data_IF_933544193952
#
_entry.id   IF_933544193952
#
_cell.length_a   1.000
_cell.length_b   1.000
_cell.length_c   1.000
_cell.angle_alpha   90.00
_cell.angle_beta   90.00
_cell.angle_gamma   90.00
#
_symmetry.space_group_name_H-M   'P 1'
#
loop_
_entity.id
_entity.type
_entity.pdbx_description
1 polymer ?
#
# COMPACT_ATOMS: atom_id res chain seq x y z
N UNK A 1 24.99 -5.94 -0.62
CA UNK A 1 24.15 -7.10 -1.51
C UNK A 1 22.80 -6.83 -1.56
N UNK A 2 21.75 -6.02 -0.93
CA UNK A 2 20.84 -5.73 -0.55
C UNK A 2 19.80 -4.96 -1.45
N UNK A 3 21.00 -4.50 -2.61
CA UNK A 3 20.24 -3.38 -3.74
C UNK A 3 20.87 -4.16 -4.85
N UNK A 4 19.66 -3.43 -6.18
CA UNK A 4 20.04 -4.51 -7.22
C UNK A 4 19.84 -2.83 -8.02
N UNK A 5 21.19 -2.16 -9.05
CA UNK A 5 20.89 -1.06 -9.50
C UNK A 5 21.73 -1.27 -11.32
N UNK A 6 21.43 -0.55 -12.30
CA UNK A 6 22.45 -0.47 -13.31
C UNK A 6 23.89 -0.41 -13.00
N UNK A 7 24.18 -1.52 -14.51
CA UNK A 7 25.67 -0.94 -14.24
C UNK A 7 26.70 -0.14 -13.93
N UNK A 8 26.45 1.20 -14.70
CA UNK A 8 26.52 2.06 -14.83
C UNK A 8 26.49 3.31 -13.84
N UNK A 9 25.34 3.15 -12.92
CA UNK A 9 24.87 4.25 -12.35
C UNK A 9 25.50 5.12 -11.70
N UNK A 10 26.89 4.34 -11.07
CA UNK A 10 28.10 5.11 -10.56
C UNK A 10 28.58 6.19 -11.43
N UNK A 11 29.20 5.50 -12.43
CA UNK A 11 29.60 6.63 -13.58
C UNK A 11 28.78 7.64 -14.09
N UNK A 12 27.41 7.19 -14.44
CA UNK A 12 26.53 8.15 -14.86
C UNK A 12 26.41 9.30 -14.07
N UNK A 13 25.97 9.43 -12.51
CA UNK A 13 26.41 9.83 -11.68
C UNK A 13 27.76 11.11 -11.71
N UNK A 14 28.68 10.51 -11.46
CA UNK A 14 30.19 10.62 -11.97
C UNK A 14 30.10 11.78 -13.47
N UNK A 15 29.68 11.21 -14.39
CA UNK A 15 29.91 11.80 -15.33
C UNK A 15 29.28 13.24 -15.47
N UNK A 16 28.04 13.16 -14.60
CA UNK A 16 27.18 14.32 -15.28
C UNK A 16 27.14 15.56 -13.59
N UNK A 17 27.68 15.22 -12.49
CA UNK A 17 27.84 15.62 -12.00
C UNK A 17 26.85 16.15 -10.61
N UNK A 18 26.15 14.49 -10.71
CA UNK A 18 24.16 14.76 -9.65
C UNK A 18 24.73 14.58 -8.14
N UNK A 19 25.95 14.42 -7.63
CA UNK A 19 26.83 13.75 -6.63
C UNK A 19 27.00 15.22 -5.72
N UNK A 20 25.73 15.66 -5.06
CA UNK A 20 26.22 16.59 -4.25
C UNK A 20 26.45 16.82 -2.46
N UNK A 21 26.47 15.42 -2.18
CA UNK A 21 27.33 15.37 -1.12
C UNK A 21 28.63 16.01 -0.54
N UNK A 22 28.41 16.60 0.35
CA UNK A 22 29.77 16.87 0.99
C UNK A 22 30.93 15.85 1.29
N UNK A 23 30.42 15.24 1.59
CA UNK A 23 31.31 13.89 2.31
C UNK A 23 32.00 12.77 1.22
N UNK A 24 31.06 12.93 0.15
CA UNK A 24 31.21 11.73 -1.09
C UNK A 24 30.87 10.87 -1.35
N UNK A 25 30.12 10.44 0.01
CA UNK A 25 28.92 9.55 -0.25
C UNK A 25 28.09 9.41 -1.60
N UNK A 26 28.17 8.30 -1.93
CA UNK A 26 27.30 8.21 -3.20
C UNK A 26 25.84 7.58 -2.53
N UNK A 27 24.57 8.15 -2.31
CA UNK A 27 23.40 7.88 -1.88
C UNK A 27 22.44 8.41 -3.01
N UNK A 28 22.00 7.05 -3.82
CA UNK A 28 20.77 7.40 -5.25
C UNK A 28 19.71 7.93 -4.82
N UNK A 29 19.30 8.07 -3.39
CA UNK A 29 18.05 8.69 -3.14
C UNK A 29 18.39 10.21 -2.88
N UNK A 30 19.79 10.89 -2.52
CA UNK A 30 20.06 11.49 -2.21
C UNK A 30 20.34 12.72 -3.42
N UNK A 31 20.96 11.90 -4.42
CA UNK A 31 21.42 12.54 -6.01
C UNK A 31 20.08 12.46 -6.43
N UNK A 32 19.14 11.88 -6.63
CA UNK A 32 18.16 11.69 -7.56
C UNK A 32 16.29 12.00 -6.85
N UNK A 33 16.91 12.35 -5.55
CA UNK A 33 15.43 12.63 -4.82
C UNK A 33 15.15 14.55 -4.65
N UNK A 34 13.93 15.03 -4.86
CA UNK A 34 13.84 16.36 -4.06
C UNK A 34 13.67 16.68 -2.96
N UNK A 35 14.29 17.77 -2.75
CA UNK A 35 14.85 18.55 -1.41
C UNK A 35 14.09 19.39 -1.08
N UNK A 36 12.90 19.82 -1.58
CA UNK A 36 12.49 21.09 -1.18
C UNK A 36 11.16 20.95 -0.17
N UNK A 37 10.40 22.15 0.28
CA UNK A 37 9.53 22.05 1.15
C UNK A 37 8.52 21.54 0.89
N UNK A 38 8.19 21.28 -0.45
CA UNK A 38 6.63 20.68 -0.65
C UNK A 38 6.96 18.76 -0.15
N UNK A 39 7.98 18.50 -0.09
CA UNK A 39 8.09 16.67 0.30
C UNK A 39 7.99 17.48 1.71
N UNK A 40 7.90 17.93 2.26
CA UNK A 40 7.01 18.02 3.84
C UNK A 40 5.78 18.00 3.62
N UNK A 41 4.94 17.97 2.71
CA UNK A 41 3.30 18.15 2.34
C UNK A 41 3.04 16.50 1.55
N UNK A 42 4.26 16.44 0.76
CA UNK A 42 3.60 15.00 -0.03
C UNK A 42 4.29 13.76 0.26
N UNK A 43 5.91 13.97 0.61
CA UNK A 43 6.37 12.76 0.10
C UNK A 43 6.30 12.28 1.96
N UNK A 44 6.99 13.43 2.40
CA UNK A 44 8.07 12.67 3.97
C UNK A 44 6.83 12.21 4.85
N UNK A 45 5.79 12.55 5.06
CA UNK A 45 4.95 12.79 6.44
C UNK A 45 4.08 11.05 5.96
N UNK A 46 3.90 11.13 4.13
CA UNK A 46 3.85 9.64 3.98
C UNK A 46 4.77 8.44 4.51
N UNK A 47 6.10 8.30 3.88
CA UNK A 47 6.83 7.82 4.55
C UNK A 47 7.12 7.54 6.20
N UNK A 48 6.98 8.36 6.61
CA UNK A 48 7.11 8.65 8.32
C UNK A 48 5.72 7.63 9.07
N UNK A 49 4.54 7.89 8.30
CA UNK A 49 3.64 7.25 8.52
C UNK A 49 3.55 5.51 8.28
N UNK A 50 4.28 5.21 6.98
CA UNK A 50 4.69 3.70 6.55
C UNK A 50 5.50 3.00 7.64
N UNK A 51 6.50 4.06 8.09
CA UNK A 51 7.45 3.25 8.98
C UNK A 51 6.85 2.89 10.61
N UNK A 52 6.23 3.94 10.82
CA UNK A 52 5.48 4.10 12.14
C UNK A 52 4.59 3.31 12.18
N UNK A 53 3.99 3.06 11.70
CA UNK A 53 3.09 2.04 11.42
C UNK A 53 3.88 0.20 11.64
N UNK A 54 4.68 0.14 10.58
CA UNK A 54 5.54 -1.33 10.59
C UNK A 54 6.46 -1.55 11.34
N UNK A 55 6.91 -0.14 12.10
CA UNK A 55 7.53 -0.07 13.17
C UNK A 55 7.45 0.75 14.49
N UNK A 56 6.35 0.61 14.99
CA UNK A 56 5.56 1.11 16.27
C UNK A 56 6.56 1.56 17.40
N UNK A 57 7.88 0.47 17.43
CA UNK A 57 8.19 0.47 18.96
C UNK A 57 10.24 0.82 18.79
N UNK A 58 10.28 0.81 17.64
CA UNK A 58 11.68 0.77 17.22
C UNK A 58 12.12 2.46 16.95
N UNK A 59 11.46 3.16 17.47
CA UNK A 59 11.24 4.81 17.28
C UNK A 59 10.52 5.35 18.22
N UNK A 60 10.58 6.45 18.89
CA UNK A 60 9.58 7.17 19.03
C UNK A 60 9.06 8.61 18.16
N UNK A 61 7.46 8.15 17.68
CA UNK A 61 6.76 8.62 16.56
C UNK A 61 6.34 9.63 17.09
N UNK A 62 5.84 10.21 18.28
CA UNK A 62 4.68 10.74 18.97
C UNK A 62 5.59 11.42 19.85
N UNK A 63 4.86 12.97 19.81
CA UNK A 63 5.06 13.82 21.53
C UNK A 63 6.02 14.56 20.87
N UNK A 64 6.54 15.40 22.22
CA UNK A 64 7.59 16.22 21.90
C UNK A 64 9.17 15.91 21.51
N UNK A 65 9.03 14.28 22.17
CA UNK A 65 10.11 14.01 22.42
C UNK A 65 10.65 12.90 21.13
N UNK A 66 9.89 12.79 20.03
CA UNK A 66 9.81 12.00 18.84
C UNK A 66 11.16 12.15 18.10
N UNK A 67 11.40 10.96 17.86
CA UNK A 67 12.64 10.46 17.28
C UNK A 67 12.52 11.01 15.77
N UNK A 68 11.42 10.94 14.89
CA UNK A 68 11.40 11.40 13.41
C UNK A 68 9.50 12.17 13.83
N UNK A 69 9.66 13.00 13.15
CA UNK A 69 8.33 13.76 12.66
C UNK A 69 8.07 13.75 11.17
N UNK A 70 6.58 13.96 11.04
CA UNK A 70 6.07 13.71 9.89
C UNK A 70 7.19 14.70 8.25
N UNK A 71 7.84 15.47 9.13
CA UNK A 71 8.49 16.32 8.33
C UNK A 71 9.88 16.25 8.50
N UNK A 72 10.78 14.92 9.03
CA UNK A 72 11.89 15.06 9.85
C UNK A 72 12.69 14.68 8.03
N UNK A 73 13.79 14.96 8.00
CA UNK A 73 14.50 14.87 6.59
C UNK A 73 15.31 13.29 6.42
N UNK A 74 15.60 13.04 7.64
CA UNK A 74 16.74 12.32 8.35
C UNK A 74 15.76 10.98 8.19
N UNK A 75 14.40 10.77 8.28
CA UNK A 75 13.88 9.62 8.28
C UNK A 75 14.79 7.83 7.70
N UNK A 76 14.76 6.44 8.24
CA UNK A 76 15.66 6.09 7.88
C UNK A 76 15.40 5.63 6.46
N UNK A 77 16.08 5.50 5.57
CA UNK A 77 16.01 4.86 4.35
C UNK A 77 15.19 3.56 3.55
N UNK A 78 15.66 2.71 4.89
CA UNK A 78 14.66 1.12 4.66
C UNK A 78 15.13 1.17 6.17
N UNK A 79 13.74 -0.24 6.70
CA UNK A 79 13.72 -0.19 8.19
C UNK A 79 13.43 -2.13 7.88
N UNK A 80 13.93 -2.57 8.79
CA UNK A 80 13.85 -4.19 8.96
C UNK A 80 12.29 -4.13 10.04
N UNK A 81 10.97 -4.33 9.53
CA UNK A 81 9.41 -4.34 10.13
C UNK A 81 9.45 -4.91 11.24
N UNK A 82 9.20 -4.76 12.30
CA UNK A 82 9.01 -5.50 13.36
C UNK A 82 7.96 -6.97 13.66
N UNK A 83 7.46 -6.97 12.83
CA UNK A 83 6.69 -8.19 12.43
C UNK A 83 6.63 -8.85 10.88
N UNK A 84 6.18 -9.91 11.02
CA UNK A 84 6.09 -10.43 9.23
C UNK A 84 4.79 -9.36 8.71
N UNK A 85 4.50 -8.79 7.54
CA UNK A 85 4.16 -8.00 6.98
C UNK A 85 2.61 -8.37 5.91
N UNK A 86 1.60 -8.47 6.53
CA UNK A 86 0.65 -9.66 5.77
C UNK A 86 -0.04 -8.42 4.58
N UNK A 87 -0.55 -9.32 3.87
CA UNK A 87 -1.45 -8.74 2.36
C UNK A 87 -2.22 -7.41 3.50
N UNK A 88 -2.71 -7.53 4.86
CA UNK A 88 -4.00 -6.36 5.13
C UNK A 88 -2.84 -5.52 5.44
N UNK A 89 -2.06 -6.12 6.21
CA UNK A 89 -0.81 -4.35 6.53
C UNK A 89 -0.63 -3.54 5.36
N UNK A 90 0.14 -4.10 4.52
CA UNK A 90 -0.02 -3.56 2.95
C UNK A 90 -1.64 -2.59 2.62
N UNK A 91 -2.29 -3.04 2.56
CA UNK A 91 -3.61 -2.92 2.50
C UNK A 91 -4.12 -1.61 3.22
N UNK A 92 -3.65 -1.47 4.77
CA UNK A 92 -3.96 -1.17 5.33
C UNK A 92 -2.98 0.88 5.32
N UNK A 93 -1.92 0.29 5.07
CA UNK A 93 -0.52 1.40 4.44
C UNK A 93 -0.87 2.14 3.89
N UNK A 94 -1.37 1.44 2.43
CA UNK A 94 -1.72 2.03 1.07
C UNK A 94 -3.16 2.49 0.69
N UNK A 95 -3.88 2.48 2.37
CA UNK A 95 -4.77 3.33 2.38
C UNK A 95 -4.86 4.41 3.63
N UNK A 96 -3.75 4.43 4.03
CA UNK A 96 -3.29 5.43 4.88
C UNK A 96 -3.32 7.18 5.07
N UNK A 97 -4.34 7.63 6.00
CA UNK A 97 -5.18 8.85 5.58
C UNK A 97 -4.80 9.48 6.98
N UNK A 98 -3.62 8.72 7.82
CA UNK A 98 -3.22 9.45 9.08
C UNK A 98 -3.83 8.67 9.99
N UNK A 99 -4.74 8.28 10.25
CA UNK A 99 -5.54 7.29 10.90
C UNK A 99 -5.36 7.79 12.14
N UNK A 100 -5.55 7.39 13.28
CA UNK A 100 -4.84 7.16 14.87
C UNK A 100 -3.84 8.78 15.11
N UNK A 101 -3.75 9.49 14.49
CA UNK A 101 -2.75 10.55 14.30
C UNK A 101 -3.67 12.14 14.34
N UNK A 102 -3.08 13.44 14.52
CA UNK A 102 -3.45 14.60 14.40
C UNK A 102 -3.54 15.19 13.16
N UNK A 103 -3.28 14.47 12.30
CA UNK A 103 -3.27 14.70 10.74
C UNK A 103 -4.00 14.20 10.30
N UNK A 104 -5.04 13.13 10.37
CA UNK A 104 -6.35 12.17 9.98
C UNK A 104 -7.21 13.58 9.60
N UNK A 105 -7.70 13.93 8.29
CA UNK A 105 -8.44 14.29 7.78
C UNK A 105 -9.77 14.19 8.02
N UNK A 106 -10.16 12.83 8.48
CA UNK A 106 -11.16 12.44 9.34
C UNK A 106 -12.04 12.41 10.41
N UNK A 107 -10.23 12.37 11.02
CA UNK A 107 -9.85 12.48 13.10
C UNK A 107 -10.79 13.53 13.35
N UNK A 108 -11.02 12.98 14.93
CA UNK A 108 -11.73 13.95 15.64
C UNK A 108 -10.49 14.07 17.03
N UNK A 109 -8.97 13.64 17.06
CA UNK A 109 -8.16 13.73 17.91
C UNK A 109 -7.35 14.82 17.68
N UNK A 110 -6.63 15.29 18.26
CA UNK A 110 -6.33 16.68 18.30
C UNK A 110 -6.41 17.98 17.79
N UNK A 111 -5.57 19.22 17.10
CA UNK A 111 -5.81 20.23 16.73
C UNK A 111 -6.79 20.42 15.32
N UNK A 112 -7.94 20.68 15.41
CA UNK A 112 -8.42 21.20 14.12
C UNK A 112 -7.57 21.67 12.80
N UNK A 113 -6.88 22.40 13.14
CA UNK A 113 -5.75 23.11 12.33
C UNK A 113 -4.69 21.70 11.22
N UNK A 114 -4.70 21.22 12.25
CA UNK A 114 -3.64 20.22 11.66
C UNK A 114 -3.82 18.84 10.92
N UNK A 115 -5.32 18.64 10.82
CA UNK A 115 -5.97 17.48 9.72
C UNK A 115 -6.01 18.43 8.21
N UNK A 116 -5.56 17.15 7.95
CA UNK A 116 -5.15 17.06 6.33
C UNK A 116 -3.94 18.12 5.84
N UNK A 117 -3.32 18.63 6.86
CA UNK A 117 -2.14 19.52 6.57
C UNK A 117 -0.76 18.42 5.92
N UNK A 118 -1.28 17.16 5.75
CA UNK A 118 -0.39 16.17 4.52
C UNK A 118 -0.99 15.87 3.21
N UNK A 119 -0.67 15.09 2.86
CA UNK A 119 -0.80 14.86 1.60
C UNK A 119 -1.13 13.19 1.86
N UNK A 120 -2.54 12.55 2.19
CA UNK A 120 -3.06 11.11 2.73
C UNK A 120 -2.45 10.44 1.56
N UNK A 121 -1.98 8.61 1.75
CA UNK A 121 -1.32 7.81 1.13
C UNK A 121 -2.51 7.03 0.17
N UNK A 122 -3.90 6.94 0.73
CA UNK A 122 -4.88 6.72 0.38
C UNK A 122 -5.99 7.50 -0.23
N UNK A 123 -5.60 8.61 -0.91
CA UNK A 123 -6.32 9.75 -1.68
C UNK A 123 -7.85 9.00 -1.96
N UNK A 124 -8.76 10.09 -1.77
CA UNK A 124 -10.16 9.45 -2.94
C UNK A 124 -10.24 9.61 -4.14
N UNK A 125 -9.20 9.78 -4.86
CA UNK A 125 -8.93 9.99 -6.66
C UNK A 125 -8.23 8.96 -6.81
N UNK A 126 -7.58 7.65 -5.66
CA UNK A 126 -6.69 7.02 -6.24
C UNK A 126 -8.08 5.87 -6.99
N UNK A 127 -7.58 5.45 -8.21
CA UNK A 127 -8.43 4.71 -9.03
C UNK A 127 -8.24 3.07 -9.17
N UNK A 128 -7.00 2.82 -8.72
CA UNK A 128 -6.34 0.95 -7.96
C UNK A 128 -5.34 0.93 -7.39
N UNK A 129 -5.67 -0.15 -6.57
CA UNK A 129 -4.50 -0.70 -6.15
C UNK A 129 -4.07 -2.32 -6.68
N UNK A 130 -3.19 -2.43 -6.75
CA UNK A 130 -2.05 -3.99 -6.79
C UNK A 130 -1.43 -4.40 -5.73
N UNK A 131 -1.27 -5.69 -5.48
CA UNK A 131 -0.55 -6.07 -4.84
C UNK A 131 -0.05 -7.34 -4.88
N UNK A 132 1.05 -7.60 -5.22
CA UNK A 132 1.30 -8.84 -5.36
C UNK A 132 2.30 -9.60 -4.32
N UNK A 133 1.74 -10.91 -3.92
CA UNK A 133 1.76 -11.91 -3.00
C UNK A 133 2.98 -12.98 -3.70
N UNK A 134 4.34 -12.97 -3.18
CA UNK A 134 4.81 -14.29 -3.17
C UNK A 134 4.73 -15.65 -2.48
N UNK A 135 4.26 -16.61 -2.68
CA UNK A 135 4.52 -17.93 -1.75
C UNK A 135 5.63 -18.45 -1.98
N UNK A 136 6.86 -18.68 -1.46
CA UNK A 136 7.74 -19.45 -2.24
C UNK A 136 7.86 -20.74 -1.45
N UNK A 137 6.58 -21.10 -0.81
CA UNK A 137 6.73 -22.79 -0.49
C UNK A 137 5.42 -23.32 -1.44
N UNK A 138 4.74 -22.76 -1.93
CA UNK A 138 4.25 -22.95 -2.99
C UNK A 138 4.34 -23.71 -4.36
N UNK A 139 3.59 -24.21 -5.32
CA UNK A 139 4.03 -25.03 -6.34
C UNK A 139 3.93 -23.57 -7.82
N UNK A 140 4.98 -23.75 -8.65
CA UNK A 140 5.02 -22.31 -9.17
C UNK A 140 3.97 -21.80 -9.56
N UNK A 141 2.66 -22.63 -10.19
CA UNK A 141 1.58 -22.02 -10.91
C UNK A 141 0.62 -21.31 -9.74
N UNK A 142 0.85 -21.45 -8.72
CA UNK A 142 0.14 -21.38 -7.35
C UNK A 142 0.62 -19.96 -6.72
N UNK A 143 2.12 -20.38 -6.93
CA UNK A 143 3.00 -18.94 -6.12
C UNK A 143 2.85 -18.05 -6.20
N UNK A 144 2.51 -16.93 -7.31
CA UNK A 144 2.15 -15.44 -6.93
C UNK A 144 0.44 -14.98 -7.10
N UNK A 145 0.24 -14.58 -6.18
CA UNK A 145 -1.01 -14.40 -6.36
C UNK A 145 -1.21 -12.52 -6.16
N UNK A 146 -2.46 -12.24 -6.84
CA UNK A 146 -2.23 -10.69 -7.23
C UNK A 146 -2.93 -10.16 -6.37
N UNK A 147 -3.50 -9.04 -5.39
CA UNK A 147 -4.98 -8.88 -4.48
C UNK A 147 -4.95 -6.96 -5.20
N UNK A 148 -6.00 -7.42 -6.01
CA UNK A 148 -6.13 -5.98 -6.40
C UNK A 148 -7.69 -5.48 -5.72
N UNK A 149 -7.73 -4.35 -5.99
CA UNK A 149 -8.86 -3.57 -5.51
C UNK A 149 -9.18 -2.07 -6.33
N UNK A 150 -10.17 -1.73 -6.62
CA UNK A 150 -10.63 -0.50 -7.60
C UNK A 150 -11.17 0.74 -6.68
N UNK A 151 -10.71 1.76 -7.17
CA UNK A 151 -11.38 3.50 -6.53
C UNK A 151 -11.02 3.45 -5.71
N UNK A 152 -11.03 4.13 -5.06
CA UNK A 152 -10.53 5.20 -3.44
C UNK A 152 -10.08 4.08 -2.03
N UNK A 153 -9.07 4.27 -2.19
CA UNK A 153 -7.64 2.77 -1.22
C UNK A 153 -8.40 3.06 0.20
N UNK A 154 -9.10 4.00 0.85
CA UNK A 154 -9.86 3.78 1.93
C UNK A 154 -10.85 3.06 2.27
N UNK A 155 -11.43 2.93 1.47
CA UNK A 155 -13.15 2.81 1.13
C UNK A 155 -13.24 1.26 0.29
N UNK A 156 -12.55 0.54 -0.20
CA UNK A 156 -11.96 -0.24 -1.65
C UNK A 156 -11.83 -1.77 -0.24
N UNK A 157 -12.01 -2.61 -0.86
CA UNK A 157 -11.90 -4.19 -0.74
C UNK A 157 -10.59 -4.39 -1.68
N UNK A 158 -10.01 -5.68 -1.27
CA UNK A 158 -9.01 -6.53 -2.05
C UNK A 158 -9.73 -7.87 -2.52
N UNK A 159 -9.24 -8.10 -3.92
CA UNK A 159 -9.69 -9.32 -4.54
C UNK A 159 -8.54 -9.80 -4.91
N UNK A 160 -8.42 -11.24 -4.74
CA UNK A 160 -7.38 -12.16 -5.14
C UNK A 160 -7.33 -12.87 -6.66
N UNK A 161 -6.18 -13.25 -7.34
CA UNK A 161 -5.86 -14.03 -8.36
C UNK A 161 -5.13 -14.34 -8.56
N UNK A 162 -4.80 -16.02 -8.86
CA UNK A 162 -3.95 -16.40 -9.14
C UNK A 162 -3.32 -15.80 -10.28
N UNK A 163 -1.78 -15.35 -10.75
CA UNK A 163 -1.07 -14.34 -11.55
C UNK A 163 -1.11 -15.13 -13.19
N UNK A 164 -1.22 -16.12 -13.33
CA UNK A 164 -1.45 -16.96 -14.60
C UNK A 164 -3.10 -17.32 -14.95
N UNK A 165 -3.98 -16.92 -14.22
CA UNK A 165 -5.33 -17.00 -14.64
C UNK A 165 -5.46 -16.51 -16.17
N UNK A 166 -6.41 -16.84 -16.74
CA UNK A 166 -6.51 -16.22 -18.20
C UNK A 166 -7.48 -15.27 -18.44
N UNK A 167 -8.65 -15.67 -17.67
CA UNK A 167 -10.25 -14.53 -17.71
C UNK A 167 -10.13 -14.45 -16.27
N UNK A 168 -11.09 -12.76 -15.77
CA UNK A 168 -11.68 -12.58 -15.30
C UNK A 168 -12.49 -12.40 -14.70
N UNK A 169 -13.26 -12.56 -13.63
CA UNK A 169 -14.70 -12.21 -13.77
C UNK A 169 -15.61 -11.54 -14.26
N UNK A 170 -16.62 -11.40 -15.27
CA UNK A 170 -17.15 -10.06 -16.04
C UNK A 170 -17.11 -8.95 -14.97
N UNK A 171 -17.32 -9.47 -13.79
CA UNK A 171 -18.00 -8.26 -13.00
C UNK A 171 -16.83 -7.12 -12.25
N UNK A 172 -15.47 -7.72 -12.70
CA UNK A 172 -14.28 -7.22 -12.81
C UNK A 172 -13.48 -6.69 -13.91
N UNK A 173 -14.23 -6.90 -15.01
CA UNK A 173 -13.40 -6.77 -16.32
C UNK A 173 -14.19 -6.00 -17.04
N UNK A 174 -15.76 -5.43 -17.17
CA UNK A 174 -16.46 -5.19 -17.22
C UNK A 174 -16.92 -3.27 -17.07
N UNK A 175 -15.83 -2.88 -16.82
CA UNK A 175 -15.85 -1.38 -16.58
C UNK A 175 -15.67 -0.43 -17.97
N UNK A 176 -16.84 0.58 -17.83
CA UNK A 176 -16.98 1.34 -19.13
C UNK A 176 -17.71 2.61 -18.24
N UNK A 177 -17.21 3.90 -19.30
CA UNK A 177 -17.66 4.72 -18.61
C UNK A 177 -18.91 5.24 -18.37
N UNK A 178 -19.94 4.58 -18.69
CA UNK A 178 -21.26 4.45 -17.77
C UNK A 178 -21.36 4.09 -16.11
N UNK A 179 -21.37 4.85 -15.38
CA UNK A 179 -21.54 4.45 -14.02
C UNK A 179 -22.81 3.48 -13.71
N UNK A 180 -22.36 2.44 -13.27
CA UNK A 180 -22.98 1.29 -12.87
C UNK A 180 -22.86 0.35 -11.49
N UNK A 181 -23.71 -0.23 -10.79
CA UNK A 181 -23.21 -1.08 -9.59
C UNK A 181 -23.07 -2.58 -10.58
N UNK A 182 -23.10 -2.74 -11.83
CA UNK A 182 -22.61 -3.74 -12.70
C UNK A 182 -21.59 -4.28 -12.12
N UNK A 183 -20.50 -3.39 -12.32
CA UNK A 183 -19.35 -3.80 -11.98
C UNK A 183 -18.77 -3.09 -10.96
N UNK A 184 -17.72 -3.69 -10.26
CA UNK A 184 -16.75 -3.51 -9.27
C UNK A 184 -15.63 -2.20 -9.20
N UNK A 185 -15.58 -1.80 -10.24
CA UNK A 185 -15.15 -0.22 -10.35
C UNK A 185 -16.11 0.87 -9.79
N UNK A 186 -17.04 0.96 -10.69
CA UNK A 186 -18.15 1.91 -10.33
C UNK A 186 -18.89 1.42 -8.82
N UNK A 187 -19.20 0.83 -8.37
CA UNK A 187 -19.53 0.08 -7.49
C UNK A 187 -18.54 0.31 -6.03
N UNK A 188 -17.21 0.09 -6.51
CA UNK A 188 -16.19 0.56 -5.13
C UNK A 188 -16.11 2.51 -5.39
N UNK A 189 -16.24 3.51 -6.46
CA UNK A 189 -16.71 4.85 -6.34
C UNK A 189 -17.67 4.89 -5.68
N UNK A 190 -19.27 4.38 -5.98
CA UNK A 190 -20.36 5.09 -5.76
C UNK A 190 -19.86 4.71 -3.89
N UNK A 191 -19.40 3.51 -3.00
CA UNK A 191 -19.18 3.22 -1.89
C UNK A 191 -18.94 4.43 -0.99
N UNK A 192 -17.46 4.64 -2.18
CA UNK A 192 -16.22 5.66 -1.64
C UNK A 192 -17.13 6.79 -1.75
N UNK A 193 -17.51 7.72 -2.35
CA UNK A 193 -18.52 9.02 -3.02
C UNK A 193 -19.48 8.84 -1.63
N UNK A 194 -19.92 7.82 -1.31
CA UNK A 194 -21.16 7.94 -0.14
C UNK A 194 -20.11 7.83 1.38
N UNK A 195 -19.19 6.86 1.71
CA UNK A 195 -18.71 6.82 2.79
C UNK A 195 -18.06 8.24 3.36
N UNK A 196 -17.08 9.11 2.07
CA UNK A 196 -16.48 9.76 2.10
C UNK A 196 -17.51 10.91 3.12
N UNK A 197 -18.40 11.44 2.34
CA UNK A 197 -19.20 12.33 2.97
C UNK A 197 -19.59 12.23 4.29
N UNK A 198 -19.58 11.12 4.73
CA UNK A 198 -20.41 10.79 5.94
C UNK A 198 -19.22 9.40 7.02
N UNK A 199 -17.81 9.63 6.66
CA UNK A 199 -17.19 8.69 6.67
C UNK A 199 -16.61 8.59 8.38
N UNK A 200 -17.45 9.25 9.37
CA UNK A 200 -17.41 8.76 11.27
C UNK A 200 -18.42 8.04 11.29
N UNK A 201 -19.60 7.91 10.68
CA UNK A 201 -21.00 7.19 10.32
C UNK A 201 -20.72 5.71 10.02
N UNK A 202 -20.36 5.87 8.69
CA UNK A 202 -19.99 4.69 7.78
C UNK A 202 -18.70 4.01 7.62
N UNK A 203 -17.68 4.38 8.48
CA UNK A 203 -16.37 3.64 8.83
C UNK A 203 -16.70 2.21 9.16
N UNK A 204 -17.17 1.83 10.28
CA UNK A 204 -17.24 0.43 10.67
C UNK A 204 -18.21 -0.45 10.03
N UNK A 205 -19.16 0.22 8.71
CA UNK A 205 -19.68 -0.59 7.74
C UNK A 205 -18.65 -0.92 6.59
N UNK A 206 -17.62 0.48 6.45
CA UNK A 206 -17.03 -0.46 5.39
C UNK A 206 -15.36 -0.76 6.21
N UNK A 207 -15.10 -1.30 6.93
CA UNK A 207 -14.09 -2.16 7.93
C UNK A 207 -15.12 -3.15 7.80
N UNK A 208 -15.77 -3.98 8.23
CA UNK A 208 -16.61 -4.68 7.96
C UNK A 208 -16.84 -5.50 6.61
N UNK A 209 -16.94 -4.54 5.47
CA UNK A 209 -17.37 -4.85 4.28
C UNK A 209 -15.95 -5.37 3.80
N UNK A 210 -14.83 -4.40 4.20
CA UNK A 210 -13.60 -4.96 4.16
C UNK A 210 -12.79 -6.52 4.55
N UNK A 211 -13.22 -6.78 6.05
CA UNK A 211 -12.88 -7.63 6.16
C UNK A 211 -13.88 -8.68 5.91
N UNK A 212 -14.38 -8.69 5.42
CA UNK A 212 -15.55 -10.18 4.96
C UNK A 212 -15.19 -10.69 3.87
N UNK A 213 -14.56 -9.27 2.60
CA UNK A 213 -14.40 -9.67 1.28
C UNK A 213 -12.71 -10.03 1.24
N UNK A 214 -11.96 -10.15 2.71
CA UNK A 214 -10.77 -10.53 2.83
C UNK A 214 -10.59 -11.56 3.21
N UNK A 215 -11.66 -12.13 3.84
CA UNK A 215 -11.54 -13.25 4.51
C UNK A 215 -12.14 -14.12 3.73
N UNK A 216 -13.23 -14.22 2.85
CA UNK A 216 -13.29 -14.94 1.71
C UNK A 216 -12.27 -14.92 0.70
N UNK A 217 -11.76 -13.69 0.51
CA UNK A 217 -10.70 -14.18 -0.36
C UNK A 217 -9.58 -15.20 0.07
N UNK A 218 -8.84 -15.12 1.18
CA UNK A 218 -8.29 -16.11 1.68
C UNK A 218 -8.54 -17.48 1.90
N UNK A 219 -10.40 -17.97 2.13
CA UNK A 219 -10.67 -19.10 2.26
C UNK A 219 -10.84 -19.27 0.84
N UNK A 220 -10.91 -18.47 -0.26
CA UNK A 220 -11.02 -19.29 -1.93
C UNK A 220 -9.99 -19.58 -2.23
N UNK A 221 -8.72 -19.10 -1.32
CA UNK A 221 -6.96 -19.16 -2.29
C UNK A 221 -6.85 -20.21 -1.59
N UNK A 222 -7.06 -20.57 -0.02
CA UNK A 222 -7.04 -21.82 0.17
C UNK A 222 -7.65 -23.00 -0.06
N UNK A 223 -8.46 -22.96 -0.47
CA UNK A 223 -9.77 -23.76 -1.15
C UNK A 223 -9.09 -24.74 -2.37
N UNK A 224 -8.70 -23.32 -3.29
CA UNK A 224 -8.11 -23.83 -4.35
C UNK A 224 -6.89 -24.44 -4.02
N UNK A 225 -5.72 -23.62 -3.61
CA UNK A 225 -4.52 -23.96 -3.23
C UNK A 225 -4.53 -25.98 -2.65
N UNK A 226 -5.48 -26.06 -2.04
CA UNK A 226 -5.65 -27.71 -1.56
C UNK A 226 -6.14 -28.36 -2.76
N UNK A 227 -6.76 -27.78 -3.89
CA UNK A 227 -7.45 -28.51 -5.06
C UNK A 227 -6.43 -28.76 -6.17
N UNK A 228 -5.46 -27.65 -6.08
CA UNK A 228 -4.39 -27.89 -7.13
C UNK A 228 -3.47 -29.11 -6.33
N UNK A 229 -3.12 -28.44 -5.07
CA UNK A 229 -2.45 -29.96 -4.66
C UNK A 229 -2.40 -31.44 -4.57
N UNK A 230 -3.82 -31.65 -4.14
CA UNK A 230 -4.46 -32.62 -4.82
C UNK A 230 -4.33 -33.31 -6.64
N UNK A 231 -5.03 -32.37 -7.67
CA UNK A 231 -3.93 -32.21 -8.89
C UNK A 231 -3.20 -33.29 -8.89
N UNK A 232 -1.32 -32.05 -8.67
CA UNK A 232 -0.05 -32.89 -8.89
C UNK A 232 0.37 -34.15 -7.98
N UNK A 233 -0.82 -34.72 -7.14
CA UNK A 233 -0.10 -35.60 -6.67
C UNK A 233 -1.04 -36.94 -7.26
N UNK A 234 -2.14 -36.40 -7.88
CA UNK A 234 -2.65 -37.26 -8.68
C UNK A 234 -2.12 -37.73 -10.22
N UNK A 235 -1.12 -37.17 -11.00
CA UNK A 235 -0.59 -36.90 -11.94
C UNK A 235 0.82 -37.58 -11.62
N UNK A 236 1.40 -38.91 -11.55
CA UNK A 236 2.63 -39.51 -11.82
C UNK A 236 3.53 -38.78 -12.52
N UNK A 237 4.02 -38.07 -12.69
CA UNK A 237 5.58 -37.43 -13.01
C UNK A 237 5.85 -38.46 -14.33
N UNK A 238 5.47 -38.24 -15.68
CA UNK A 238 5.96 -38.77 -17.03
C UNK A 238 7.57 -38.54 -16.96
#
# INVERSE_FOLDING_TARGET
KNFLCSADLKEFIETYHLNLSMDGSLNPRDVFGSHDDADHVYNTPRAWFMERYLNPNTYRWDGALADFTPVSDDLPWCMVPEKKITVEDVKYVLSGHYQGTPYDPYGSYGDKSMRGAYRSIGINRNDFMALIQIRPDMEADCRPVEWIAYGSNAFNALVPFYADVEETPEYLNNTTGRVSTENFYWSSRLIAAMADASYNKSLFHVERYQERVAAKGHELINRYDARLSLIHISEPTR
#
